data_IF_917001589695
#
_entry.id   IF_917001589695
#
_cell.length_a   1.000
_cell.length_b   1.000
_cell.length_c   1.000
_cell.angle_alpha   90.00
_cell.angle_beta   90.00
_cell.angle_gamma   90.00
#
_symmetry.space_group_name_H-M   'P 1'
#
loop_
_entity.id
_entity.type
_entity.pdbx_description
1 polymer ?
#
# COMPACT_ATOMS: atom_id res chain seq x y z
N UNK A 1 -7.05 -2.46 -21.72
CA UNK A 1 -5.92 -3.53 -21.22
C UNK A 1 -4.94 -4.15 -21.86
N UNK A 2 -4.88 -4.87 -22.56
CA UNK A 2 -3.89 -5.61 -23.73
C UNK A 2 -3.01 -4.51 -24.02
N UNK A 3 -3.38 -3.34 -24.52
CA UNK A 3 -2.36 -2.13 -24.61
C UNK A 3 -1.31 -2.31 -24.14
N UNK A 4 -1.66 -1.44 -22.36
CA UNK A 4 -1.28 -1.25 -20.94
C UNK A 4 -0.48 -2.41 -21.05
N UNK A 5 -0.55 -3.68 -20.69
CA UNK A 5 0.12 -5.13 -20.11
C UNK A 5 0.97 -5.18 -20.86
N UNK A 6 0.98 -5.54 -22.64
CA UNK A 6 2.18 -5.37 -23.71
C UNK A 6 2.84 -4.63 -23.67
N UNK A 7 2.73 -2.60 -23.63
CA UNK A 7 3.74 -1.96 -23.35
C UNK A 7 4.72 -2.23 -21.69
N UNK A 8 3.89 -2.40 -20.96
CA UNK A 8 4.61 -3.06 -19.53
C UNK A 8 5.54 -4.31 -19.92
N UNK A 9 4.66 -5.28 -20.21
CA UNK A 9 5.61 -6.37 -20.60
C UNK A 9 7.37 -6.40 -21.62
N UNK A 10 6.12 -5.40 -22.84
CA UNK A 10 7.74 -4.95 -24.09
C UNK A 10 8.63 -3.84 -23.39
N UNK A 11 8.15 -3.70 -22.51
CA UNK A 11 9.20 -2.35 -21.56
C UNK A 11 9.73 -3.44 -20.42
N UNK A 12 9.46 -4.03 -20.06
CA UNK A 12 10.23 -5.05 -18.97
C UNK A 12 11.14 -6.11 -19.64
N UNK A 13 10.69 -6.22 -20.51
CA UNK A 13 11.51 -7.39 -21.35
C UNK A 13 13.14 -7.08 -22.14
N UNK A 14 12.74 -5.39 -22.87
CA UNK A 14 14.33 -5.17 -22.96
C UNK A 14 15.10 -4.38 -22.04
N UNK A 15 14.56 -3.88 -21.00
CA UNK A 15 15.17 -3.61 -19.72
C UNK A 15 14.82 -4.02 -18.47
N UNK A 16 15.13 -5.28 -18.20
CA UNK A 16 14.19 -5.55 -16.74
C UNK A 16 15.25 -5.14 -15.51
N UNK A 17 16.07 -4.90 -15.38
CA UNK A 17 17.00 -4.10 -14.73
C UNK A 17 16.33 -3.29 -14.24
N UNK A 18 15.48 -2.22 -14.91
CA UNK A 18 15.54 -0.88 -14.17
C UNK A 18 14.04 -1.16 -13.35
N UNK A 19 13.14 -1.86 -13.87
CA UNK A 19 12.50 -3.15 -12.90
C UNK A 19 12.87 -3.63 -11.62
N UNK A 20 13.60 -4.33 -11.78
CA UNK A 20 13.80 -4.97 -10.12
C UNK A 20 14.99 -4.21 -9.43
N UNK A 21 15.32 -2.86 -10.17
CA UNK A 21 16.46 -1.89 -9.33
C UNK A 21 15.06 -1.52 -8.75
N UNK A 22 14.41 -1.15 -8.89
CA UNK A 22 13.08 -0.07 -8.01
C UNK A 22 12.64 -1.03 -7.12
N UNK A 23 12.15 -2.62 -7.65
CA UNK A 23 11.80 -3.28 -6.29
C UNK A 23 12.83 -3.66 -5.20
N UNK A 24 14.29 -3.91 -5.76
CA UNK A 24 15.52 -3.77 -4.71
C UNK A 24 15.55 -2.78 -4.00
N UNK A 25 15.43 -1.54 -4.15
CA UNK A 25 15.19 -0.28 -3.81
C UNK A 25 14.01 0.23 -2.38
N UNK A 26 13.00 -0.44 -2.97
CA UNK A 26 12.06 -0.59 -2.37
C UNK A 26 12.38 -1.35 -1.26
N UNK A 27 12.82 -2.50 -1.35
CA UNK A 27 12.57 -3.91 -0.13
C UNK A 27 14.19 -3.74 0.87
N UNK A 28 14.94 -2.76 0.11
CA UNK A 28 16.08 -2.44 0.78
C UNK A 28 15.57 -1.48 1.91
N UNK A 29 15.06 -0.27 1.63
CA UNK A 29 14.50 1.04 2.36
C UNK A 29 13.41 0.53 3.59
N UNK A 30 12.22 0.05 2.85
CA UNK A 30 11.36 -0.82 3.72
C UNK A 30 11.94 -1.50 4.88
N UNK A 31 12.85 -2.35 4.62
CA UNK A 31 13.61 -3.22 5.19
C UNK A 31 14.40 -2.33 6.47
N UNK A 32 15.16 -1.34 6.21
CA UNK A 32 15.66 -0.12 6.77
C UNK A 32 14.73 0.65 7.93
N UNK A 33 13.63 0.79 6.81
CA UNK A 33 12.63 1.55 7.73
C UNK A 33 11.76 0.48 8.98
N UNK A 34 11.68 -1.13 8.67
CA UNK A 34 11.40 -1.54 9.91
C UNK A 34 12.19 -1.97 11.31
N UNK A 35 13.73 -1.75 10.66
CA UNK A 35 14.58 -2.18 11.57
C UNK A 35 14.48 -0.52 12.25
N UNK A 36 14.75 0.19 11.84
CA UNK A 36 14.63 1.75 12.43
C UNK A 36 12.78 1.64 13.75
N UNK A 37 11.42 1.33 12.87
CA UNK A 37 10.25 1.31 13.71
C UNK A 37 10.88 0.27 15.02
N UNK A 38 11.69 -1.11 14.62
CA UNK A 38 11.79 -1.81 15.80
C UNK A 38 12.49 -1.04 16.62
N UNK A 39 13.94 -0.35 16.26
CA UNK A 39 14.75 0.71 17.49
C UNK A 39 13.75 1.24 17.93
N UNK A 40 13.09 1.64 17.79
CA UNK A 40 11.71 2.87 18.67
C UNK A 40 11.54 2.22 19.53
N UNK A 41 9.98 0.74 19.19
CA UNK A 41 9.92 0.03 19.92
C UNK A 41 10.49 -0.23 21.48
N UNK A 42 11.70 -0.82 20.86
CA UNK A 42 12.97 -0.80 22.01
C UNK A 42 13.22 -0.02 22.74
N UNK A 43 13.51 1.07 22.14
CA UNK A 43 13.92 2.27 23.31
C UNK A 43 12.65 2.74 23.91
N UNK A 44 11.41 2.53 23.38
CA UNK A 44 10.09 2.60 24.41
C UNK A 44 10.02 2.09 25.58
N UNK A 45 10.09 0.76 25.36
CA UNK A 45 10.24 -0.59 26.44
C UNK A 45 11.28 0.21 27.19
N UNK A 46 12.31 -0.07 26.61
CA UNK A 46 13.80 0.00 27.45
C UNK A 46 13.38 1.40 28.54
N UNK A 47 12.53 2.69 28.33
CA UNK A 47 12.52 3.72 28.58
C UNK A 47 11.29 3.31 29.98
N UNK A 48 10.13 2.56 29.33
CA UNK A 48 9.28 2.20 30.14
C UNK A 48 9.81 1.01 31.46
N UNK A 49 10.52 0.49 31.19
CA UNK A 49 11.60 -0.69 32.39
C UNK A 49 11.64 0.19 33.08
N UNK A 50 12.94 1.09 32.77
CA UNK A 50 13.51 2.09 34.00
C UNK A 50 12.74 2.96 34.84
N UNK A 51 11.82 3.15 33.97
CA UNK A 51 10.78 4.16 35.24
C UNK A 51 10.13 3.36 35.62
N UNK A 52 9.86 1.86 35.95
CA UNK A 52 8.91 1.03 36.67
C UNK A 52 7.82 1.26 35.75
N UNK A 53 7.57 1.55 34.60
CA UNK A 53 6.04 1.73 34.14
C UNK A 53 5.80 0.15 33.57
N UNK A 54 4.25 0.07 34.48
CA UNK A 54 3.27 -1.33 33.96
C UNK A 54 3.07 -1.47 32.29
N UNK A 55 3.70 -2.58 32.04
CA UNK A 55 3.14 -2.56 30.30
C UNK A 55 2.01 -3.35 30.36
N UNK A 56 1.34 -2.93 30.20
CA UNK A 56 -0.72 -3.82 29.91
C UNK A 56 -0.92 -3.03 28.20
N UNK A 57 -1.12 -3.85 27.69
CA UNK A 57 -2.24 -4.12 26.33
C UNK A 57 -3.67 -4.10 26.39
N UNK A 58 -3.86 -3.99 27.76
CA UNK A 58 -5.17 -3.60 28.09
C UNK A 58 -6.00 -1.99 27.79
N UNK A 59 -7.11 -1.99 28.49
CA UNK A 59 -7.96 -0.66 28.40
C UNK A 59 -7.59 -0.06 29.73
N UNK A 60 -6.62 -0.31 30.56
CA UNK A 60 -6.73 0.40 31.95
C UNK A 60 -5.91 1.40 31.87
N UNK A 61 -5.85 2.33 32.66
CA UNK A 61 -5.35 3.92 32.51
C UNK A 61 -3.60 3.37 32.39
N UNK A 62 -3.40 2.24 32.84
CA UNK A 62 -1.90 2.06 32.52
C UNK A 62 -1.34 1.89 31.08
N UNK A 63 -2.46 1.62 30.48
CA UNK A 63 -2.15 1.15 29.34
C UNK A 63 -2.03 2.09 27.89
N UNK A 64 -2.33 3.60 28.60
CA UNK A 64 -2.94 4.40 27.43
C UNK A 64 -1.42 5.13 27.01
N UNK A 65 -0.43 5.41 27.58
CA UNK A 65 0.99 5.66 27.16
C UNK A 65 1.18 4.60 26.17
N UNK A 66 1.33 3.12 26.70
CA UNK A 66 1.90 2.08 25.50
C UNK A 66 0.92 2.37 24.10
N UNK A 67 -0.32 2.17 24.24
CA UNK A 67 -1.18 2.33 23.26
C UNK A 67 -0.70 3.55 22.30
N UNK A 68 -0.50 5.07 22.52
CA UNK A 68 -0.31 5.91 22.05
C UNK A 68 0.89 5.90 21.26
N UNK A 69 1.95 5.59 22.15
CA UNK A 69 3.65 4.73 21.56
C UNK A 69 3.32 3.94 20.70
N UNK A 70 2.59 3.08 20.81
CA UNK A 70 2.28 2.32 19.03
C UNK A 70 1.78 2.68 17.85
N UNK A 71 0.69 3.54 18.52
CA UNK A 71 -0.25 4.07 17.07
C UNK A 71 0.64 5.25 16.57
N UNK A 72 1.51 5.92 17.63
CA UNK A 72 2.38 7.19 16.47
C UNK A 72 3.43 5.86 16.02
N UNK A 73 3.84 4.79 16.25
CA UNK A 73 4.82 4.32 15.31
C UNK A 73 4.53 3.92 14.15
N UNK A 74 2.98 3.02 14.77
CA UNK A 74 2.62 3.28 13.25
C UNK A 74 1.99 4.40 12.12
N UNK A 75 1.41 5.04 12.69
CA UNK A 75 1.83 6.24 12.26
C UNK A 75 2.62 6.63 11.04
N UNK A 76 4.19 6.80 11.70
CA UNK A 76 4.82 7.08 11.32
C UNK A 76 5.65 6.09 9.86
N UNK A 77 5.23 4.78 10.43
CA UNK A 77 5.34 3.42 9.29
C UNK A 77 4.55 3.78 8.17
N UNK A 78 2.90 4.10 8.14
CA UNK A 78 2.25 4.48 7.35
C UNK A 78 2.75 5.56 6.50
N UNK A 79 3.43 6.62 6.84
CA UNK A 79 3.74 7.42 5.78
C UNK A 79 4.88 7.66 5.53
N UNK A 80 6.02 7.20 6.01
CA UNK A 80 7.52 6.05 5.48
C UNK A 80 7.00 5.31 4.43
N UNK A 81 6.02 4.43 4.44
CA UNK A 81 5.75 3.19 3.48
C UNK A 81 4.83 3.91 2.57
N UNK A 82 3.99 5.28 2.37
CA UNK A 82 3.01 5.91 1.64
C UNK A 82 4.46 6.04 0.53
N UNK A 83 5.40 6.99 0.59
CA UNK A 83 6.25 7.61 0.27
C UNK A 83 7.46 6.52 -0.57
N UNK A 84 7.49 5.45 0.49
CA UNK A 84 8.37 4.01 -0.31
C UNK A 84 7.50 3.61 -1.78
N UNK A 85 6.38 3.53 -1.32
CA UNK A 85 5.12 3.37 -2.79
C UNK A 85 5.37 4.48 -3.90
N UNK A 86 4.93 5.51 -3.37
CA UNK A 86 5.39 6.45 -4.14
C UNK A 86 6.39 6.10 -4.88
N UNK A 87 7.50 6.30 -4.41
CA UNK A 87 8.77 6.41 -5.41
C UNK A 87 9.03 4.96 -6.12
N UNK A 88 8.29 3.66 -5.86
CA UNK A 88 7.80 2.61 -6.56
C UNK A 88 7.40 2.83 -7.75
N UNK A 89 6.12 3.55 -7.57
CA UNK A 89 5.40 3.83 -8.87
C UNK A 89 5.88 4.51 -9.77
N UNK A 90 6.93 5.75 -9.41
CA UNK A 90 7.36 6.67 -10.12
C UNK A 90 8.35 5.79 -10.91
N UNK A 91 9.33 4.95 -10.28
CA UNK A 91 10.59 4.20 -10.86
C UNK A 91 9.94 3.30 -11.41
N UNK A 92 8.66 2.20 -11.72
CA UNK A 92 8.34 1.68 -12.57
C UNK A 92 7.64 2.45 -13.75
N UNK A 93 7.04 3.48 -13.35
CA UNK A 93 6.82 4.32 -14.81
C UNK A 93 7.96 4.68 -15.40
N UNK A 94 9.15 5.19 -15.23
CA UNK A 94 10.09 5.99 -15.77
C UNK A 94 10.77 4.98 -16.36
N UNK A 95 11.11 3.54 -15.42
CA UNK A 95 11.70 2.36 -15.97
C UNK A 95 11.17 2.27 -17.50
N UNK A 96 9.92 1.82 -17.68
CA UNK A 96 9.08 2.03 -18.98
C UNK A 96 9.41 3.28 -20.36
N UNK A 97 9.75 3.81 -19.61
CA UNK A 97 10.36 4.87 -20.07
C UNK A 97 12.00 5.02 -20.99
N UNK A 98 12.70 4.30 -19.94
CA UNK A 98 14.03 3.91 -20.21
C UNK A 98 14.45 4.99 -19.14
N UNK A 99 14.32 5.30 -18.10
CA UNK A 99 14.84 6.39 -17.33
C UNK A 99 15.52 5.39 -16.30
N UNK A 100 16.51 5.90 -15.72
CA UNK A 100 17.49 5.41 -14.85
C UNK A 100 17.03 6.23 -13.30
N UNK A 101 17.20 5.40 -12.01
CA UNK A 101 16.73 6.36 -11.06
C UNK A 101 17.91 5.72 -9.89
N UNK A 102 18.15 6.69 -9.75
CA UNK A 102 19.24 5.89 -8.17
C UNK A 102 18.61 6.27 -7.07
N UNK A 103 19.74 5.46 -6.07
CA UNK A 103 19.15 5.03 -4.48
C UNK A 103 18.32 6.42 -3.96
N UNK A 104 19.14 7.79 -4.19
CA UNK A 104 18.95 8.93 -3.52
C UNK A 104 17.80 9.75 -3.99
N UNK A 105 17.50 9.64 -5.50
CA UNK A 105 16.32 9.85 -6.41
C UNK A 105 15.52 9.43 -5.46
N UNK A 106 15.86 7.76 -5.20
CA UNK A 106 14.21 7.03 -4.84
C UNK A 106 13.55 7.76 -3.67
N UNK A 107 14.77 7.49 -2.87
CA UNK A 107 14.66 8.20 -0.85
C UNK A 107 13.94 9.78 -0.97
N UNK A 108 14.54 10.84 -1.88
CA UNK A 108 14.54 12.19 -1.91
C UNK A 108 12.61 12.26 -2.33
N UNK A 109 12.53 11.32 -3.83
CA UNK A 109 11.20 11.08 -3.58
C UNK A 109 10.13 10.34 -2.86
N UNK A 110 10.47 9.52 -2.50
CA UNK A 110 9.73 8.87 -1.67
C UNK A 110 9.18 9.69 -0.08
N UNK A 111 10.48 10.50 0.76
CA UNK A 111 10.12 11.56 1.26
C UNK A 111 9.12 12.76 0.90
N UNK A 112 9.48 13.55 -0.50
CA UNK A 112 8.36 14.56 -0.99
C UNK A 112 7.30 14.01 -1.29
N UNK A 113 7.04 13.23 -1.35
CA UNK A 113 5.65 12.61 -1.96
C UNK A 113 5.01 11.75 -0.36
N UNK A 114 5.42 11.61 0.47
CA UNK A 114 5.63 10.91 1.86
C UNK A 114 3.86 11.44 2.83
N UNK A 115 3.76 13.11 2.59
CA UNK A 115 2.52 13.90 3.38
C UNK A 115 1.47 13.23 2.41
N UNK A 116 1.33 13.34 1.10
CA UNK A 116 0.40 13.26 0.68
C UNK A 116 -0.25 11.93 0.33
N UNK A 117 0.56 11.24 0.36
CA UNK A 117 0.56 9.67 0.48
C UNK A 117 -0.01 9.24 1.84
N UNK A 118 0.08 9.77 2.50
CA UNK A 118 -0.42 9.65 3.76
C UNK A 118 -1.79 9.94 4.01
N UNK A 119 -1.95 11.32 3.46
CA UNK A 119 -3.45 11.57 3.34
C UNK A 119 -4.56 10.48 3.33
N UNK A 120 -4.21 10.25 1.98
CA UNK A 120 -4.95 9.51 0.79
C UNK A 120 -4.54 7.78 1.63
N UNK A 121 -3.83 7.44 2.48
CA UNK A 121 -3.46 6.44 3.50
C UNK A 121 -4.83 6.37 4.27
N UNK A 122 -4.46 7.17 5.00
CA UNK A 122 -5.47 7.74 6.23
C UNK A 122 -6.82 8.46 5.85
N UNK A 123 -7.26 8.48 5.07
CA UNK A 123 -8.74 8.68 4.81
C UNK A 123 -8.79 7.23 4.35
N UNK A 124 -8.46 6.33 3.35
CA UNK A 124 -8.28 4.84 2.81
C UNK A 124 -8.68 4.04 4.27
N UNK A 125 -7.79 3.91 5.16
CA UNK A 125 -7.89 3.62 6.42
C UNK A 125 -9.66 3.70 7.52
N UNK A 126 -9.38 5.23 7.20
CA UNK A 126 -10.57 5.91 8.13
C UNK A 126 -12.07 5.55 7.45
N UNK A 127 -11.90 5.17 6.21
CA UNK A 127 -13.29 4.59 5.33
C UNK A 127 -13.32 3.01 5.89
N UNK A 128 -12.09 2.25 5.58
CA UNK A 128 -12.33 0.96 6.20
C UNK A 128 -12.73 0.56 7.68
N UNK A 129 -12.41 1.83 8.51
CA UNK A 129 -12.81 1.71 10.17
C UNK A 129 -14.50 1.84 10.48
N UNK A 130 -14.72 2.91 9.25
CA UNK A 130 -16.18 2.81 9.08
C UNK A 130 -17.08 2.10 8.62
N UNK A 131 -16.76 0.98 7.70
CA UNK A 131 -17.23 0.20 7.47
C UNK A 131 -17.55 -1.26 7.74
N UNK A 132 -16.07 -1.78 8.28
CA UNK A 132 -15.88 -2.84 8.80
C UNK A 132 -16.21 -2.58 10.38
N UNK A 133 -15.95 -1.69 11.12
CA UNK A 133 -16.37 -1.51 12.28
C UNK A 133 -17.37 -1.71 12.88
N UNK A 134 -18.43 -1.61 12.60
CA UNK A 134 -19.88 -1.39 13.29
C UNK A 134 -20.01 -2.85 12.57
N UNK A 135 -19.98 -3.67 12.02
CA UNK A 135 -20.27 -4.92 11.62
C UNK A 135 -19.16 -5.82 12.08
N UNK A 136 -17.72 -5.53 12.64
CA UNK A 136 -17.11 -6.11 13.41
C UNK A 136 -17.74 -5.86 15.23
N UNK A 137 -18.57 -4.89 15.43
CA UNK A 137 -18.88 -4.80 16.35
C UNK A 137 -20.10 -5.55 16.73
N UNK A 138 -21.12 -5.63 15.13
CA UNK A 138 -22.59 -6.28 15.85
C UNK A 138 -21.81 -7.39 16.40
N UNK A 139 -21.17 -8.17 15.05
CA UNK A 139 -20.20 -9.66 15.76
C UNK A 139 -19.85 -9.90 16.60
N UNK A 140 -19.10 -8.93 17.49
CA UNK A 140 -18.06 -9.17 18.78
C UNK A 140 -19.00 -9.45 20.20
N UNK A 141 -20.57 -8.50 19.50
CA UNK A 141 -21.49 -8.18 20.86
C UNK A 141 -22.48 -9.33 20.45
N UNK A 142 -22.96 -9.70 19.59
CA UNK A 142 -24.39 -10.67 19.32
C UNK A 142 -23.71 -12.16 18.48
N UNK A 143 -22.57 -12.27 17.89
CA UNK A 143 -22.63 -13.28 17.06
C UNK A 143 -21.68 -14.32 17.05
N UNK A 144 -20.99 -14.03 18.05
CA UNK A 144 -19.25 -14.83 18.37
C UNK A 144 -20.16 -16.20 18.64
N UNK A 145 -21.06 -16.77 19.02
CA UNK A 145 -21.46 -18.01 19.52
C UNK A 145 -21.93 -18.94 18.14
N UNK A 146 -22.48 -17.98 17.14
CA UNK A 146 -23.06 -18.33 16.16
C UNK A 146 -22.35 -19.62 15.10
N UNK A 147 -22.41 -20.71 14.98
CA UNK A 147 -21.11 -21.42 13.93
C UNK A 147 -20.95 -20.24 12.58
N UNK A 148 -19.81 -20.40 12.21
CA UNK A 148 -19.37 -19.98 10.63
C UNK A 148 -19.10 -18.51 10.70
N UNK A 149 -19.86 -17.63 12.16
CA UNK A 149 -19.91 -16.41 12.07
C UNK A 149 -18.43 -15.38 11.56
N UNK A 150 -17.77 -16.14 12.36
CA UNK A 150 -15.87 -15.71 11.60
C UNK A 150 -15.35 -15.76 10.38
N UNK A 151 -15.90 -16.89 9.63
CA UNK A 151 -15.95 -16.89 8.04
C UNK A 151 -16.83 -16.13 7.67
N UNK A 152 -17.65 -15.20 7.87
CA UNK A 152 -18.52 -14.47 7.57
C UNK A 152 -18.03 -12.86 7.65
N UNK A 153 -17.51 -13.26 8.84
CA UNK A 153 -16.71 -11.18 9.29
C UNK A 153 -15.66 -11.25 8.30
N UNK A 154 -14.78 -12.47 8.42
CA UNK A 154 -13.22 -12.45 6.95
C UNK A 154 -13.59 -12.05 5.70
N UNK A 155 -14.74 -12.77 5.70
CA UNK A 155 -15.00 -12.51 4.01
C UNK A 155 -15.73 -11.08 3.92
N UNK A 156 -16.32 -10.80 4.68
CA UNK A 156 -17.03 -9.28 4.58
C UNK A 156 -16.09 -8.61 4.58
N UNK A 157 -14.83 -8.37 5.44
CA UNK A 157 -13.63 -7.20 5.56
C UNK A 157 -12.97 -7.44 4.66
N UNK A 158 -12.51 -8.71 4.13
CA UNK A 158 -12.03 -8.68 2.79
C UNK A 158 -12.23 -8.52 1.65
N UNK A 159 -13.75 -8.69 1.63
CA UNK A 159 -14.45 -7.84 0.08
C UNK A 159 -14.33 -6.49 0.63
N UNK A 160 -14.36 -6.02 1.68
CA UNK A 160 -14.65 -4.33 1.38
C UNK A 160 -13.25 -3.52 1.81
N UNK A 161 -12.34 -4.34 2.38
CA UNK A 161 -10.54 -3.84 2.02
C UNK A 161 -11.00 -4.08 1.03
N UNK A 162 -11.06 -4.91 -0.28
CA UNK A 162 -10.61 -5.29 -1.56
C UNK A 162 -11.42 -3.87 -2.18
N UNK A 163 -12.24 -3.82 -2.06
CA UNK A 163 -12.87 -2.91 -2.77
C UNK A 163 -12.58 -1.37 -2.29
N UNK A 164 -12.52 -1.15 -1.26
CA UNK A 164 -11.71 0.11 -0.81
C UNK A 164 -10.55 0.42 -1.21
N UNK A 165 -9.31 -0.58 -1.82
CA UNK A 165 -8.06 -0.33 -2.04
C UNK A 165 -8.33 -0.37 -3.45
N UNK A 166 -9.26 -1.06 -4.16
CA UNK A 166 -9.48 -1.03 -5.63
C UNK A 166 -9.82 0.78 -5.87
N UNK A 167 -11.03 0.98 -5.17
CA UNK A 167 -11.25 2.11 -5.56
C UNK A 167 -9.99 3.44 -4.98
N UNK A 168 -9.04 3.36 -4.27
CA UNK A 168 -8.00 4.40 -3.58
C UNK A 168 -6.96 4.12 -4.73
N UNK A 169 -6.59 3.10 -5.32
CA UNK A 169 -5.21 2.47 -6.10
C UNK A 169 -5.31 3.92 -7.36
N UNK A 170 -6.25 4.88 -7.76
CA UNK A 170 -5.68 5.26 -9.02
C UNK A 170 -5.15 6.56 -7.85
N UNK A 171 -6.10 7.04 -7.38
CA UNK A 171 -5.79 8.24 -5.82
C UNK A 171 -4.26 7.90 -5.52
N UNK A 172 -3.65 6.83 -5.42
CA UNK A 172 -2.33 6.73 -4.63
C UNK A 172 -1.51 7.04 -6.30
N UNK A 173 -1.15 5.95 -7.51
CA UNK A 173 -1.15 5.87 -8.63
C UNK A 173 -0.71 7.46 -9.10
N UNK A 174 -2.15 8.44 -9.27
CA UNK A 174 -2.09 10.24 -9.65
C UNK A 174 -0.87 10.87 -8.13
N UNK A 175 -1.32 10.83 -7.01
CA UNK A 175 -0.62 10.95 -6.20
C UNK A 175 1.15 10.64 -6.33
N UNK A 176 1.41 9.54 -6.94
CA UNK A 176 2.66 9.27 -6.98
C UNK A 176 3.47 9.56 -8.13
N UNK A 177 2.50 9.80 -9.29
CA UNK A 177 3.03 10.63 -10.30
C UNK A 177 3.44 12.52 -10.45
N UNK A 178 3.12 12.48 -9.04
CA UNK A 178 3.26 13.90 -8.68
C UNK A 178 1.77 14.97 -8.71
N UNK A 179 0.68 14.64 -8.67
CA UNK A 179 -0.78 14.77 -8.55
C UNK A 179 -0.88 15.77 -6.72
N UNK A 180 -1.25 16.85 -7.14
CA UNK A 180 -1.90 17.33 -5.24
C UNK A 180 -3.19 16.58 -4.84
N UNK A 181 -3.94 16.44 -3.51
CA UNK A 181 -4.27 15.67 -2.83
C UNK A 181 -5.34 15.57 -3.46
N UNK A 182 -6.40 16.66 -4.10
CA UNK A 182 -7.20 16.56 -4.35
C UNK A 182 -7.79 15.99 -5.71
N UNK A 183 -6.48 16.41 -6.55
CA UNK A 183 -6.58 16.24 -7.99
C UNK A 183 -6.25 14.46 -8.16
N UNK A 184 -5.47 13.70 -7.19
CA UNK A 184 -5.50 12.63 -7.09
C UNK A 184 -6.89 11.91 -7.09
N UNK A 185 -7.67 12.69 -6.23
CA UNK A 185 -8.88 11.94 -6.01
C UNK A 185 -9.94 12.27 -6.94
N UNK A 186 -9.78 13.23 -7.65
CA UNK A 186 -10.40 13.46 -8.85
C UNK A 186 -9.96 12.59 -10.06
N UNK A 187 -8.93 12.12 -10.48
CA UNK A 187 -8.09 11.32 -10.92
C UNK A 187 -9.06 10.00 -10.54
N UNK A 188 -9.08 9.41 -9.54
CA UNK A 188 -9.54 7.80 -9.30
C UNK A 188 -10.99 8.16 -9.62
N UNK A 189 -11.95 9.25 -9.00
CA UNK A 189 -13.07 9.54 -9.92
C UNK A 189 -13.51 9.47 -10.86
N UNK A 190 -12.04 9.84 -11.93
CA UNK A 190 -12.26 9.64 -13.41
C UNK A 190 -11.92 8.40 -14.02
N UNK A 191 -10.74 7.61 -13.70
CA UNK A 191 -10.44 6.68 -13.79
C UNK A 191 -11.76 5.81 -13.38
N UNK A 192 -11.96 5.54 -12.80
CA UNK A 192 -13.47 4.20 -12.32
C UNK A 192 -14.38 4.88 -13.18
N UNK A 193 -14.97 5.97 -13.26
CA UNK A 193 -16.15 6.56 -14.56
C UNK A 193 -15.72 5.99 -15.97
N UNK A 194 -14.56 6.25 -16.19
CA UNK A 194 -14.54 5.81 -17.76
C UNK A 194 -13.87 5.34 -17.91
N UNK A 195 -12.93 4.17 -16.73
CA UNK A 195 -12.25 2.92 -17.42
C UNK A 195 -12.56 1.73 -16.59
N UNK A 196 -13.99 1.91 -15.71
CA UNK A 196 -14.09 0.98 -14.53
C UNK A 196 -13.73 -0.74 -15.18
N UNK A 197 -14.24 -0.78 -16.09
CA UNK A 197 -14.42 -2.52 -16.66
C UNK A 197 -12.76 -3.08 -16.70
N UNK A 198 -12.04 -1.89 -17.29
CA UNK A 198 -10.68 -2.23 -18.02
C UNK A 198 -9.84 -1.82 -16.59
N UNK A 199 -10.26 -1.35 -15.37
CA UNK A 199 -9.40 -0.70 -14.33
C UNK A 199 -9.77 -2.35 -13.64
N UNK A 200 -10.87 -2.70 -13.74
CA UNK A 200 -11.51 -3.86 -12.75
C UNK A 200 -10.07 -4.92 -13.09
N UNK A 201 -10.43 -5.46 -14.34
CA UNK A 201 -9.67 -6.66 -14.70
C UNK A 201 -7.96 -6.28 -14.41
N UNK A 202 -7.24 -5.15 -14.61
CA UNK A 202 -6.29 -5.07 -14.23
C UNK A 202 -5.44 -4.59 -12.56
N UNK A 203 -6.66 -4.35 -12.06
CA UNK A 203 -6.90 -4.54 -10.78
C UNK A 203 -6.94 -5.82 -9.88
N UNK A 204 -7.57 -6.93 -10.80
CA UNK A 204 -7.94 -8.36 -10.17
C UNK A 204 -6.25 -8.74 -10.80
N UNK A 205 -5.66 -8.50 -11.74
CA UNK A 205 -4.74 -9.45 -12.16
C UNK A 205 -3.32 -9.03 -11.14
N UNK A 206 -3.68 -7.53 -11.11
CA UNK A 206 -2.87 -6.26 -9.86
C UNK A 206 -2.83 -7.28 -8.31
N UNK A 207 -3.65 -7.57 -7.95
CA UNK A 207 -3.71 -8.45 -6.70
C UNK A 207 -3.95 -9.91 -6.56
N UNK A 208 -3.97 -10.56 -7.42
CA UNK A 208 -3.41 -12.19 -7.64
C UNK A 208 -1.77 -11.72 -7.70
N UNK A 209 -1.34 -11.03 -8.71
CA UNK A 209 0.08 -10.78 -8.26
C UNK A 209 0.61 -10.51 -6.75
N UNK A 210 -0.14 -9.70 -6.12
CA UNK A 210 0.19 -9.63 -4.60
C UNK A 210 -0.51 -11.03 -3.61
N UNK A 211 -1.37 -11.57 -4.34
CA UNK A 211 -1.46 -12.98 -3.29
C UNK A 211 -0.92 -13.84 -4.05
N UNK A 212 0.34 -14.11 -5.23
CA UNK A 212 1.24 -15.51 -5.41
C UNK A 212 2.41 -15.18 -4.51
N UNK A 213 2.82 -13.38 -3.72
CA UNK A 213 4.38 -13.09 -2.76
C UNK A 213 3.74 -14.49 -1.19
N UNK A 214 2.20 -14.68 -1.09
CA UNK A 214 2.30 -15.45 -0.08
C UNK A 214 2.88 -16.93 -0.34
N UNK A 215 2.59 -17.27 -1.45
CA UNK A 215 3.28 -18.42 -1.91
C UNK A 215 4.88 -18.79 -1.86
N UNK A 216 5.66 -18.79 -0.87
CA UNK A 216 6.97 -18.97 -0.87
C UNK A 216 7.96 -19.60 -2.14
N UNK A 217 7.48 -20.43 -2.84
CA UNK A 217 8.32 -20.89 -3.85
C UNK A 217 7.94 -19.97 -5.19
N UNK A 218 7.24 -19.99 -5.15
CA UNK A 218 7.00 -18.52 -6.69
C UNK A 218 6.87 -16.82 -6.11
N UNK A 219 7.36 -16.48 -4.54
CA UNK A 219 7.49 -15.18 -4.23
C UNK A 219 8.52 -14.55 -5.13
N UNK A 220 9.92 -14.35 -5.37
CA UNK A 220 10.67 -13.92 -5.82
C UNK A 220 10.50 -14.08 -7.00
N UNK A 221 10.14 -14.72 -7.89
CA UNK A 221 9.58 -14.69 -9.36
C UNK A 221 8.31 -13.54 -9.28
N UNK A 222 7.28 -13.69 -8.42
CA UNK A 222 6.38 -12.61 -8.44
C UNK A 222 6.68 -11.34 -8.02
N UNK A 223 7.72 -10.98 -7.16
CA UNK A 223 8.16 -9.65 -6.82
C UNK A 223 8.81 -8.92 -7.54
N UNK A 224 9.88 -9.75 -8.45
CA UNK A 224 10.52 -8.97 -9.35
C UNK A 224 10.55 -9.11 -11.10
N UNK A 225 9.40 -10.32 -11.37
CA UNK A 225 8.59 -10.07 -12.15
C UNK A 225 7.40 -9.75 -12.71
N UNK A 226 6.13 -10.75 -11.90
CA UNK A 226 4.78 -10.66 -12.57
C UNK A 226 4.42 -8.92 -12.10
N UNK A 227 4.45 -8.94 -10.65
CA UNK A 227 4.00 -7.52 -9.65
C UNK A 227 4.87 -6.40 -10.30
N UNK A 228 5.99 -6.33 -10.91
CA UNK A 228 6.47 -4.62 -11.68
C UNK A 228 5.91 -4.77 -12.79
N UNK A 229 5.55 -5.80 -13.59
CA UNK A 229 4.42 -6.07 -14.99
C UNK A 229 3.04 -5.36 -14.89
N UNK A 230 2.46 -5.87 -13.81
CA UNK A 230 1.20 -5.77 -13.48
C UNK A 230 1.64 -4.45 -12.70
N UNK A 231 1.86 -4.05 -12.10
CA UNK A 231 2.11 -2.48 -11.57
C UNK A 231 2.15 -1.29 -12.60
N UNK A 232 3.32 -1.49 -13.41
CA UNK A 232 3.45 -0.88 -14.61
C UNK A 232 2.27 -0.69 -15.48
N UNK A 233 1.42 -1.70 -15.61
CA UNK A 233 0.24 -1.72 -16.92
C UNK A 233 -1.04 -0.95 -15.94
N UNK A 234 -0.90 -0.93 -14.31
CA UNK A 234 -2.40 -0.49 -14.17
C UNK A 234 -1.42 1.18 -13.96
N UNK A 235 -0.27 1.49 -13.50
CA UNK A 235 0.09 3.23 -13.09
C UNK A 235 -0.18 3.65 -14.57
N UNK A 236 0.17 2.63 -15.98
CA UNK A 236 0.08 3.32 -17.53
C UNK A 236 -1.49 3.61 -17.83
N UNK A 237 -2.39 2.69 -17.46
CA UNK A 237 -3.68 2.58 -17.55
C UNK A 237 -4.10 4.09 -17.11
N UNK A 238 -3.92 4.18 -15.57
CA UNK A 238 -4.27 5.52 -14.77
C UNK A 238 -3.87 7.02 -15.30
N UNK A 239 -2.41 6.53 -15.80
CA UNK A 239 -1.57 8.09 -16.18
C UNK A 239 -2.25 8.39 -17.87
N UNK A 240 -2.44 7.32 -18.37
CA UNK A 240 -3.18 7.86 -19.71
C UNK A 240 -4.43 8.66 -19.65
N UNK A 241 -4.21 9.85 -19.45
CA UNK A 241 -5.36 10.72 -19.28
C UNK A 241 -6.37 10.52 -20.67
N UNK A 242 -7.70 9.55 -20.42
CA UNK A 242 -8.63 8.88 -21.51
C UNK A 242 -7.69 9.55 -22.45
N UNK A 243 -7.25 8.73 -23.28
CA UNK A 243 -7.19 8.66 -24.66
C UNK A 243 -8.13 7.96 -25.65
N UNK A 244 -8.97 8.08 -25.88
CA UNK A 244 -9.65 8.02 -27.43
C UNK A 244 -9.03 9.61 -28.39
#
# INVERSE_FOLDING_TARGET
MFSSIKRAFSAYSAKPFLFMWGSFAYFFLFLVLLLAMFGLLLIYFMAASLLSYDISFGLDAGSLPTLLAVTVILLLLFYFLGGLNAALAKTYYGAVDGAKTSLLDFYHYGLSRAPVMFGILLMREVISVLLIGPVAAIYYYFLTEYQYMDMLLYLYALCAIFVIHMLFTPAFISASLGSLPFESFRAAFFTIKTKHIRFLGMYVLFAIAWLLNFIPLVQLFTVFTVYPIAYSALILLVSDKGGN
#
